data_IF_539024469879
#
_entry.id   IF_539024469879
#
_cell.length_a   1.000
_cell.length_b   1.000
_cell.length_c   1.000
_cell.angle_alpha   90.00
_cell.angle_beta   90.00
_cell.angle_gamma   90.00
#
_symmetry.space_group_name_H-M   'P 1'
#
loop_
_entity.id
_entity.type
_entity.pdbx_description
1 polymer ?
#
# COMPACT_ATOMS: atom_id res chain seq x y z
N UNK A 1 6.12 -5.09 18.37
CA UNK A 1 7.22 -5.33 17.97
C UNK A 1 7.62 -4.08 18.17
N UNK A 2 9.11 -3.63 18.13
CA UNK A 2 9.70 -2.33 17.94
C UNK A 2 8.93 -1.22 16.66
N UNK A 3 9.18 -0.19 16.18
CA UNK A 3 9.06 0.59 14.79
C UNK A 3 10.19 0.39 14.27
N UNK A 4 9.85 -0.01 12.70
CA UNK A 4 10.57 -0.32 11.73
C UNK A 4 10.57 0.90 10.77
N UNK A 5 12.14 1.37 10.37
CA UNK A 5 12.25 1.98 9.01
C UNK A 5 12.22 1.27 8.15
N UNK A 6 11.21 1.37 7.03
CA UNK A 6 10.99 0.66 5.85
C UNK A 6 11.18 1.22 4.59
N UNK A 7 12.59 0.64 3.89
CA UNK A 7 13.12 1.13 2.49
C UNK A 7 11.95 0.61 1.60
N UNK A 8 12.55 1.37 0.16
CA UNK A 8 11.87 1.28 -0.62
C UNK A 8 11.67 -0.44 -0.97
N UNK A 9 10.50 -0.75 -1.15
CA UNK A 9 10.58 -2.03 -1.59
C UNK A 9 11.06 -3.25 -0.89
N UNK A 10 11.54 -3.00 0.55
CA UNK A 10 11.62 -3.87 1.49
C UNK A 10 10.31 -4.44 1.90
N UNK A 11 10.04 -5.51 2.46
CA UNK A 11 9.02 -6.19 3.22
C UNK A 11 9.81 -6.76 4.24
N UNK A 12 8.96 -6.48 5.67
CA UNK A 12 9.24 -7.20 6.94
C UNK A 12 8.31 -8.11 7.14
N UNK A 13 8.76 -9.59 7.49
CA UNK A 13 7.86 -10.68 7.81
C UNK A 13 8.04 -10.67 9.14
N UNK A 14 6.38 -10.82 9.46
CA UNK A 14 5.45 -10.67 11.00
C UNK A 14 5.78 -12.06 11.62
N UNK A 15 6.81 -12.83 12.58
CA UNK A 15 6.56 -14.07 13.16
C UNK A 15 6.04 -14.26 14.45
N UNK A 16 5.48 -15.60 14.62
CA UNK A 16 5.07 -15.78 15.53
C UNK A 16 3.37 -15.91 15.73
N UNK A 17 2.61 -15.99 14.58
CA UNK A 17 1.39 -15.80 14.45
C UNK A 17 0.88 -16.53 13.64
N UNK A 18 -0.35 -17.48 13.32
CA UNK A 18 -1.15 -17.84 12.39
C UNK A 18 -1.60 -16.98 11.44
N UNK A 19 -0.80 -17.36 10.32
CA UNK A 19 -0.74 -15.80 9.21
C UNK A 19 -2.27 -16.10 8.60
N UNK A 20 -3.07 -17.33 8.66
CA UNK A 20 -4.28 -17.40 8.26
C UNK A 20 -5.48 -17.22 9.28
N UNK A 21 -5.24 -16.79 10.21
CA UNK A 21 -5.88 -16.35 11.72
C UNK A 21 -5.53 -15.98 12.63
N UNK A 22 -5.10 -14.26 12.39
CA UNK A 22 -4.77 -13.34 13.29
C UNK A 22 -5.30 -11.97 13.07
N UNK A 23 -5.34 -11.39 13.95
CA UNK A 23 -5.73 -9.74 14.13
C UNK A 23 -4.71 -8.94 14.44
N UNK A 24 -4.29 -8.06 13.03
CA UNK A 24 -2.91 -7.51 12.50
C UNK A 24 -3.67 -5.97 12.71
N UNK A 25 -2.89 -4.96 13.91
CA UNK A 25 -3.17 -3.62 13.76
C UNK A 25 -1.35 -3.02 12.96
N UNK A 26 -1.57 -2.13 12.58
CA UNK A 26 -0.49 -1.29 12.02
C UNK A 26 -0.90 0.11 11.93
N UNK A 27 0.21 0.68 12.36
CA UNK A 27 0.99 2.62 12.21
C UNK A 27 1.08 2.80 11.23
N UNK A 28 1.45 3.33 10.21
CA UNK A 28 2.69 3.98 9.14
C UNK A 28 2.50 5.35 9.51
N UNK A 29 3.68 5.91 9.72
CA UNK A 29 4.05 7.44 9.72
C UNK A 29 5.17 7.49 8.41
N UNK A 30 4.59 8.42 7.56
CA UNK A 30 5.38 8.75 6.24
C UNK A 30 5.88 10.01 6.62
N UNK A 31 5.27 11.03 7.24
CA UNK A 31 6.43 12.02 7.70
C UNK A 31 6.69 12.62 6.25
N UNK A 32 8.46 12.72 5.96
CA UNK A 32 8.68 13.64 4.95
C UNK A 32 9.00 12.98 3.88
N UNK A 33 8.18 11.53 3.82
CA UNK A 33 8.00 11.11 2.64
C UNK A 33 6.67 11.68 1.66
N UNK A 34 5.93 12.24 2.57
CA UNK A 34 5.04 13.19 2.08
C UNK A 34 5.24 14.15 0.90
N UNK A 35 6.77 14.93 0.62
CA UNK A 35 7.39 15.54 -0.14
C UNK A 35 7.40 14.73 -1.84
N UNK A 36 7.51 13.35 -1.50
CA UNK A 36 7.78 13.15 -2.91
C UNK A 36 6.26 12.51 -3.41
N UNK A 37 5.33 12.59 -2.79
CA UNK A 37 3.82 12.00 -2.94
C UNK A 37 3.77 12.89 -4.46
N UNK A 38 3.01 11.95 -5.42
CA UNK A 38 2.42 11.78 -6.91
C UNK A 38 1.45 12.85 -6.74
N UNK A 39 1.26 13.55 -7.37
CA UNK A 39 0.12 15.54 -8.11
C UNK A 39 -1.05 13.85 -7.90
N UNK A 40 -2.23 14.28 -6.94
CA UNK A 40 -3.56 13.61 -7.73
C UNK A 40 -3.97 13.99 -8.61
N UNK A 41 -4.53 13.06 -9.84
CA UNK A 41 -5.02 13.02 -11.01
C UNK A 41 -6.64 13.35 -10.77
N UNK A 42 -7.26 14.66 -11.00
CA UNK A 42 -8.69 14.93 -10.72
C UNK A 42 -9.84 13.92 -11.37
N UNK A 43 -9.15 13.28 -12.70
CA UNK A 43 -10.41 12.00 -13.01
C UNK A 43 -10.61 10.89 -12.53
N UNK A 44 -10.12 10.37 -11.21
CA UNK A 44 -10.20 9.68 -10.66
C UNK A 44 -10.86 9.82 -9.22
N UNK A 45 -11.64 11.11 -9.03
CA UNK A 45 -12.36 11.04 -7.69
C UNK A 45 -13.14 10.66 -7.03
N UNK A 46 -13.71 9.98 -8.23
CA UNK A 46 -14.87 9.00 -8.04
C UNK A 46 -14.96 7.57 -8.38
N UNK A 47 -13.96 7.41 -8.35
CA UNK A 47 -12.98 6.29 -9.29
C UNK A 47 -11.89 5.24 -8.61
N UNK A 48 -11.84 5.57 -7.20
CA UNK A 48 -10.88 4.90 -6.22
C UNK A 48 -10.88 3.28 -6.70
N UNK A 49 -11.73 2.46 -7.46
CA UNK A 49 -11.50 1.27 -7.67
C UNK A 49 -10.63 0.67 -8.81
N UNK A 50 -11.03 1.69 -9.62
CA UNK A 50 -10.49 1.57 -11.14
C UNK A 50 -8.80 2.29 -10.94
N UNK A 51 -8.53 3.28 -9.96
CA UNK A 51 -7.11 3.99 -9.59
C UNK A 51 -6.51 2.59 -9.00
N UNK A 52 -7.35 1.74 -7.98
CA UNK A 52 -6.19 0.65 -7.45
C UNK A 52 -5.98 -0.33 -9.02
N UNK A 53 -6.58 -0.36 -9.82
CA UNK A 53 -6.57 -1.36 -10.90
C UNK A 53 -5.15 -0.88 -11.71
N UNK A 54 -5.40 0.27 -11.92
CA UNK A 54 -4.11 0.83 -12.67
C UNK A 54 -2.78 1.24 -11.42
N UNK A 55 -2.97 1.43 -10.68
CA UNK A 55 -1.80 1.47 -9.52
C UNK A 55 -2.05 0.75 -8.48
N UNK A 56 -2.02 -0.43 -8.79
CA UNK A 56 -1.75 -1.64 -7.91
C UNK A 56 -0.72 -2.17 -7.43
N UNK A 57 -0.56 -3.01 -6.38
CA UNK A 57 0.31 -3.58 -5.57
C UNK A 57 2.18 -3.56 -6.09
N UNK A 58 2.09 -3.79 -7.36
CA UNK A 58 3.50 -3.69 -8.33
C UNK A 58 4.17 -3.16 -8.81
N UNK A 59 3.41 -1.61 -8.79
CA UNK A 59 3.34 -0.46 -9.59
C UNK A 59 4.03 0.81 -8.43
N UNK A 60 5.15 0.76 -8.63
CA UNK A 60 6.01 1.66 -7.52
C UNK A 60 5.65 3.39 -8.13
N UNK A 61 5.26 4.15 -7.03
CA UNK A 61 4.81 5.43 -6.81
C UNK A 61 5.74 6.18 -5.59
N UNK A 62 5.38 7.32 -5.74
CA UNK A 62 6.31 8.51 -4.68
C UNK A 62 6.22 7.99 -3.21
N UNK A 63 5.16 7.77 -3.08
CA UNK A 63 4.74 7.74 -1.39
C UNK A 63 3.63 5.89 -1.69
N UNK A 64 4.06 5.01 -1.49
CA UNK A 64 3.46 3.72 -1.54
C UNK A 64 3.49 3.16 -3.42
N UNK A 65 3.37 1.71 -3.21
CA UNK A 65 1.89 1.07 -2.40
C UNK A 65 3.01 0.40 -0.73
N UNK A 66 2.56 0.74 0.34
CA UNK A 66 2.82 0.35 1.31
C UNK A 66 1.46 -0.30 2.13
N UNK A 67 1.74 -0.88 3.32
CA UNK A 67 1.02 -2.01 3.44
C UNK A 67 1.22 -3.28 4.07
N UNK A 68 -0.18 -3.74 4.51
CA UNK A 68 0.23 -5.80 4.67
C UNK A 68 0.41 -6.44 3.27
N UNK A 69 0.76 -7.39 3.22
CA UNK A 69 1.05 -9.06 2.32
C UNK A 69 0.08 -9.72 3.48
N UNK A 70 -1.24 -10.43 3.06
CA UNK A 70 -1.77 -11.11 4.01
C UNK A 70 -2.11 -12.40 3.06
N UNK A 71 -2.20 -13.00 3.50
CA UNK A 71 -2.70 -14.66 2.82
C UNK A 71 -1.56 -14.91 1.98
N UNK A 72 -0.58 -15.34 2.08
CA UNK A 72 0.30 -15.49 1.29
C UNK A 72 1.11 -16.40 1.46
N UNK A 73 1.69 -16.83 0.41
CA UNK A 73 2.47 -18.09 0.37
C UNK A 73 3.70 -17.72 0.73
N UNK A 74 4.92 -19.14 1.27
CA UNK A 74 6.75 -18.40 1.22
C UNK A 74 7.12 -17.96 0.69
N UNK A 75 6.98 -18.53 -0.65
CA UNK A 75 7.80 -17.94 -1.86
C UNK A 75 6.76 -16.81 -2.40
N UNK A 76 5.81 -16.35 -2.28
CA UNK A 76 5.39 -14.76 -2.41
C UNK A 76 4.33 -14.89 -4.05
N UNK A 77 4.23 -16.31 -4.49
CA UNK A 77 3.58 -16.63 -5.48
C UNK A 77 1.66 -16.44 -5.67
N UNK A 78 1.51 -16.41 -4.47
CA UNK A 78 0.39 -16.04 -3.75
C UNK A 78 0.22 -15.39 -2.36
N UNK A 79 -0.49 -13.74 -2.92
CA UNK A 79 -1.03 -13.02 -1.58
C UNK A 79 -2.21 -12.44 -1.82
N UNK A 80 -2.56 -11.84 -0.88
CA UNK A 80 -3.34 -10.44 -1.17
C UNK A 80 -2.64 -9.21 -0.01
N UNK A 81 -2.54 -8.04 -0.77
CA UNK A 81 -2.10 -6.84 -0.79
C UNK A 81 -2.99 -6.08 -0.20
N UNK A 82 -3.04 -5.74 1.32
CA UNK A 82 -3.65 -4.21 1.71
C UNK A 82 -2.71 -3.42 1.85
N UNK A 83 -3.06 -2.25 0.74
CA UNK A 83 -1.97 -1.21 0.97
C UNK A 83 -2.43 0.16 0.81
N UNK A 84 -1.71 1.20 1.16
CA UNK A 84 -2.21 2.76 1.10
C UNK A 84 -1.42 2.83 0.05
N UNK A 85 -1.79 4.14 -0.78
CA UNK A 85 -1.00 5.26 -1.43
C UNK A 85 -1.59 6.93 -1.25
N UNK A 86 -0.51 7.47 -0.95
CA UNK A 86 -0.47 8.86 -0.74
C UNK A 86 -0.12 9.68 -1.76
N UNK A 87 -0.87 11.02 -2.29
CA UNK A 87 -0.85 11.66 -3.83
C UNK A 87 -1.03 13.06 -2.80
N UNK A 88 -0.50 14.02 -3.48
CA UNK A 88 -0.78 15.64 -3.30
C UNK A 88 -1.90 16.51 -4.20
N UNK A 89 -3.14 16.92 -3.47
CA UNK A 89 -3.88 17.61 -4.01
C UNK A 89 -3.59 19.05 -4.21
N UNK A 90 -3.68 19.45 -5.12
CA UNK A 90 -3.11 20.70 -5.40
C UNK A 90 -4.30 21.80 -5.65
N UNK A 91 -5.49 20.81 -5.26
CA UNK A 91 -6.53 21.52 -5.00
C UNK A 91 -6.96 21.95 -3.77
N UNK A 92 -6.63 21.25 -2.53
CA UNK A 92 -7.09 21.48 -1.24
C UNK A 92 -5.44 21.37 -0.26
N UNK A 93 -4.30 21.33 -0.72
CA UNK A 93 -3.54 21.56 -0.58
C UNK A 93 -3.43 20.27 0.71
N UNK A 94 -4.05 19.65 0.72
CA UNK A 94 -4.43 18.51 1.31
C UNK A 94 -3.91 17.09 0.98
N UNK A 95 -3.24 16.13 1.60
CA UNK A 95 -3.40 14.96 1.29
C UNK A 95 -4.16 13.99 0.71
N UNK A 96 -4.28 13.10 -0.58
CA UNK A 96 -5.53 12.47 -0.68
C UNK A 96 -4.71 10.75 -0.48
N UNK A 97 -5.44 10.14 0.44
CA UNK A 97 -5.20 8.88 0.64
C UNK A 97 -6.01 7.58 -0.03
N UNK A 98 -5.50 6.77 -1.01
CA UNK A 98 -6.01 5.69 -1.33
C UNK A 98 -5.62 4.35 -0.83
N UNK A 99 -6.58 4.09 -0.39
CA UNK A 99 -6.55 2.54 0.11
C UNK A 99 -6.92 1.13 -0.83
N UNK A 100 -6.57 0.37 -1.21
CA UNK A 100 -6.72 -1.09 -1.98
C UNK A 100 -6.35 -1.87 -1.16
N UNK A 101 -7.32 -2.84 -1.73
CA UNK A 101 -7.24 -4.79 -1.29
C UNK A 101 -7.39 -5.10 -2.73
N UNK A 102 -6.30 -5.73 -3.36
CA UNK A 102 -5.99 -6.19 -4.26
C UNK A 102 -5.99 -7.97 -4.31
N UNK A 103 -7.05 -8.43 -4.24
CA UNK A 103 -6.86 -9.53 -4.42
C UNK A 103 -7.17 -10.15 -5.77
N UNK A 104 -6.17 -9.73 -6.32
CA UNK A 104 -6.18 -10.64 -7.80
C UNK A 104 -4.94 -11.58 -7.79
N UNK A 105 -5.13 -12.36 -8.55
CA UNK A 105 -3.97 -13.47 -9.02
C UNK A 105 -2.84 -12.40 -9.38
N UNK A 106 -1.37 -12.81 -9.10
CA UNK A 106 -0.04 -12.31 -9.51
C UNK A 106 0.05 -12.62 -11.00
N UNK A 107 -0.39 -11.79 -11.95
CA UNK A 107 -0.40 -12.26 -13.77
C UNK A 107 1.33 -11.56 -14.16
N UNK A 108 2.18 -12.89 -14.56
CA UNK A 108 3.57 -12.28 -14.48
C UNK A 108 3.77 -11.20 -15.33
#
# INVERSE_FOLDING_TARGET
>A
MNNKNIKMGQRLEVKGITPAQADVEVTFNVGQCLEKAETFDPSYTFKPLDLCKIKGSNVTGGVGPFGLITLATPDLEEYTPVFFRVFKDTSTDKPKVLMCSDARPYVP
#
